data_IF_353997851533
#
_entry.id   IF_353997851533
#
_cell.length_a   1.000
_cell.length_b   1.000
_cell.length_c   1.000
_cell.angle_alpha   90.00
_cell.angle_beta   90.00
_cell.angle_gamma   90.00
#
_symmetry.space_group_name_H-M   'P 1'
#
loop_
_entity.id
_entity.type
_entity.pdbx_description
1 polymer ?
#
# COMPACT_ATOMS: atom_id res chain seq x y z
N UNK A 1 15.48 17.87 -6.12
CA UNK A 1 14.56 16.23 -6.35
C UNK A 1 13.24 16.00 -7.09
N UNK A 2 12.84 15.01 -7.41
CA UNK A 2 11.97 14.54 -8.26
C UNK A 2 10.73 14.35 -8.06
N UNK A 3 9.87 15.22 -8.52
CA UNK A 3 8.42 16.02 -8.49
C UNK A 3 7.40 14.36 -8.34
N UNK A 4 6.33 14.30 -7.83
CA UNK A 4 5.66 13.33 -7.15
C UNK A 4 5.20 13.11 -8.95
N UNK A 5 4.92 11.90 -9.51
CA UNK A 5 3.99 11.75 -10.55
C UNK A 5 2.55 12.25 -10.34
N UNK A 6 2.09 13.41 -11.18
CA UNK A 6 0.52 13.82 -11.54
C UNK A 6 -0.19 12.85 -12.36
N UNK A 7 -0.06 11.61 -13.04
CA UNK A 7 -0.44 10.79 -14.05
C UNK A 7 -0.78 9.69 -13.63
N UNK A 8 -2.15 9.12 -13.64
CA UNK A 8 -2.92 8.06 -13.42
C UNK A 8 -1.99 6.97 -14.55
N UNK A 9 -1.14 6.20 -13.34
CA UNK A 9 -1.04 5.31 -14.50
C UNK A 9 -1.82 4.18 -14.88
N UNK A 10 -2.40 3.44 -16.21
CA UNK A 10 -2.94 2.99 -16.90
C UNK A 10 -2.92 1.56 -16.77
N UNK A 11 -4.14 0.82 -15.87
CA UNK A 11 -4.25 0.03 -15.16
C UNK A 11 -3.45 -1.15 -15.98
N UNK A 12 -3.62 -1.18 -17.37
CA UNK A 12 -2.92 -2.31 -18.13
C UNK A 12 -1.94 -2.92 -18.36
N UNK A 13 -0.95 -1.58 -17.68
CA UNK A 13 0.76 -1.40 -17.41
C UNK A 13 1.05 -2.16 -16.47
N UNK A 14 0.07 -2.76 -15.25
CA UNK A 14 0.85 -3.87 -14.40
C UNK A 14 -0.70 -4.95 -14.52
N UNK A 15 -1.61 -4.78 -14.65
CA UNK A 15 -2.42 -5.83 -14.59
C UNK A 15 -2.49 -7.03 -15.90
N UNK A 16 -1.78 -6.41 -16.80
CA UNK A 16 -2.05 -7.19 -18.24
C UNK A 16 -0.81 -8.47 -17.76
N UNK A 17 0.21 -7.83 -16.72
CA UNK A 17 1.12 -9.28 -16.52
C UNK A 17 0.55 -10.29 -14.86
N UNK A 18 -0.51 -10.13 -15.09
CA UNK A 18 -1.44 -11.21 -14.14
C UNK A 18 -1.31 -12.15 -14.75
N UNK A 19 -0.75 -13.48 -14.41
CA UNK A 19 -1.16 -14.67 -15.08
C UNK A 19 -2.34 -15.67 -14.58
N UNK A 20 -2.96 -16.43 -14.81
CA UNK A 20 -4.19 -17.31 -14.56
C UNK A 20 -4.25 -17.61 -12.93
N UNK A 21 -2.79 -17.80 -13.07
CA UNK A 21 -2.67 -18.55 -11.26
C UNK A 21 -2.70 -17.37 -9.95
N UNK A 22 -1.96 -16.24 -10.44
CA UNK A 22 -2.24 -14.84 -10.00
C UNK A 22 -3.71 -14.11 -9.84
N UNK A 23 -4.61 -14.48 -10.91
CA UNK A 23 -5.32 -14.49 -11.14
C UNK A 23 -6.56 -15.20 -10.02
N UNK A 24 -6.51 -16.37 -10.14
CA UNK A 24 -7.21 -17.48 -8.92
C UNK A 24 -6.94 -17.15 -8.04
N UNK A 25 -5.65 -16.91 -7.72
CA UNK A 25 -5.30 -16.28 -5.78
C UNK A 25 -6.23 -15.25 -5.50
N UNK A 26 -6.07 -14.49 -6.62
CA UNK A 26 -7.19 -12.78 -6.38
C UNK A 26 -8.52 -13.13 -6.35
N UNK A 27 -9.07 -14.23 -7.05
CA UNK A 27 -10.52 -14.25 -7.08
C UNK A 27 -10.78 -15.50 -5.63
N UNK A 28 -9.61 -15.98 -4.61
CA UNK A 28 -10.07 -16.69 -3.53
C UNK A 28 -9.34 -15.50 -2.45
N UNK A 29 -9.31 -14.11 -2.77
CA UNK A 29 -8.99 -13.51 -1.77
C UNK A 29 -7.89 -13.45 -1.08
N UNK A 30 -7.21 -14.32 -2.08
CA UNK A 30 -5.81 -14.01 -1.62
C UNK A 30 -4.59 -13.01 -1.64
N UNK A 31 -4.05 -12.33 -0.66
CA UNK A 31 -2.83 -11.33 -1.38
C UNK A 31 -1.56 -11.51 -1.84
N UNK A 32 -1.51 -11.26 -3.40
CA UNK A 32 -0.23 -10.96 -4.14
C UNK A 32 0.60 -10.22 -3.59
N UNK A 33 2.07 -10.73 -3.85
CA UNK A 33 2.99 -10.42 -3.65
C UNK A 33 4.07 -10.76 -4.50
N UNK A 34 4.42 -9.84 -5.44
CA UNK A 34 5.83 -10.07 -6.36
C UNK A 34 6.57 -8.97 -6.53
N UNK A 35 7.83 -8.93 -7.04
CA UNK A 35 8.83 -8.33 -6.91
C UNK A 35 9.79 -9.09 -5.51
N UNK A 36 10.69 -8.63 -5.04
CA UNK A 36 11.90 -8.58 -4.42
C UNK A 36 13.10 -7.60 -4.02
N UNK A 37 14.04 -7.79 -2.88
CA UNK A 37 14.95 -6.68 -2.86
C UNK A 37 14.24 -5.52 -3.46
N UNK A 38 13.43 -4.69 -2.41
CA UNK A 38 13.02 -3.39 -2.34
C UNK A 38 12.23 -3.10 -3.32
N UNK A 39 12.11 -3.62 -4.60
CA UNK A 39 10.67 -3.72 -5.14
C UNK A 39 9.59 -4.40 -5.18
N UNK A 40 8.19 -4.34 -4.99
CA UNK A 40 7.42 -4.73 -4.32
C UNK A 40 5.98 -4.23 -5.09
N UNK A 41 5.32 -5.12 -5.81
CA UNK A 41 4.02 -4.80 -5.95
C UNK A 41 2.84 -5.86 -5.22
N UNK A 42 1.78 -5.54 -4.35
CA UNK A 42 1.07 -5.92 -3.48
C UNK A 42 -0.29 -5.75 -4.02
N UNK A 43 -1.38 -7.08 -4.17
CA UNK A 43 -2.48 -6.77 -4.51
C UNK A 43 -3.39 -7.53 -3.96
N UNK A 44 -4.75 -6.77 -3.22
CA UNK A 44 -5.88 -7.79 -3.12
C UNK A 44 -7.37 -7.87 -3.85
N UNK A 45 -7.62 -8.23 -3.67
CA UNK A 45 -9.54 -7.80 -4.70
C UNK A 45 -10.59 -7.75 -3.25
N UNK A 46 -11.52 -6.66 -3.22
CA UNK A 46 -12.18 -6.40 -2.13
C UNK A 46 -13.62 -5.77 -2.86
N UNK A 47 -14.94 -6.33 -1.79
CA UNK A 47 -16.24 -6.47 -2.15
C UNK A 47 -16.25 -5.10 -2.68
N UNK A 48 -15.91 -4.22 -1.61
CA UNK A 48 -16.19 -2.90 -1.50
C UNK A 48 -16.28 -2.69 -2.62
N UNK A 49 -16.89 -1.03 -2.98
CA UNK A 49 -16.93 -0.24 -4.04
C UNK A 49 -16.13 0.69 -4.12
N UNK A 50 -15.39 1.31 -5.46
CA UNK A 50 -13.97 1.98 -5.52
C UNK A 50 -14.54 3.18 -4.29
N UNK A 51 -15.82 4.00 -4.46
CA UNK A 51 -15.34 5.26 -3.40
C UNK A 51 -15.39 5.10 -1.96
N UNK A 52 -15.84 3.61 -1.54
CA UNK A 52 -15.39 3.28 0.38
C UNK A 52 -13.84 2.86 -0.06
N UNK A 53 -13.79 2.11 -1.14
CA UNK A 53 -12.05 1.60 -1.20
C UNK A 53 -11.36 2.66 -1.14
N UNK A 54 -11.84 4.06 -1.51
CA UNK A 54 -10.74 5.26 -2.26
C UNK A 54 -11.05 5.94 -0.61
N UNK A 55 -12.10 6.15 0.32
CA UNK A 55 -11.81 6.79 1.87
C UNK A 55 -11.28 6.17 2.52
N UNK A 56 -10.91 4.49 2.58
CA UNK A 56 -9.89 3.86 3.48
C UNK A 56 -8.57 3.92 2.93
N UNK A 57 -8.57 4.70 1.95
CA UNK A 57 -6.75 4.91 1.33
C UNK A 57 -6.86 5.98 1.98
N UNK A 58 -7.78 7.16 1.63
CA UNK A 58 -7.00 7.95 1.92
C UNK A 58 -8.12 8.44 3.47
N UNK A 59 -8.15 7.94 4.69
CA UNK A 59 -8.75 7.98 5.92
C UNK A 59 -7.30 8.00 6.79
N UNK A 60 -6.36 8.90 6.35
CA UNK A 60 -4.63 8.95 6.60
C UNK A 60 -4.71 8.91 8.54
N UNK A 61 -5.80 9.79 8.82
CA UNK A 61 -5.82 10.12 10.32
C UNK A 61 -6.16 8.66 10.76
N UNK A 62 -6.93 7.77 10.58
CA UNK A 62 -7.60 7.28 11.31
C UNK A 62 -6.79 5.51 11.16
N UNK A 63 -5.48 5.40 10.47
CA UNK A 63 -4.77 3.90 10.42
C UNK A 63 -4.64 3.51 11.05
N UNK A 64 -3.88 4.06 12.29
CA UNK A 64 -3.92 3.54 13.71
C UNK A 64 -4.71 2.86 14.21
N UNK A 65 -6.24 2.75 13.98
CA UNK A 65 -7.27 2.11 13.87
C UNK A 65 -7.26 0.81 13.36
N UNK A 66 -6.39 0.25 12.27
CA UNK A 66 -6.61 -0.94 11.61
C UNK A 66 -5.63 -1.44 11.09
N UNK A 67 -4.53 -0.36 10.93
CA UNK A 67 -3.25 -0.93 10.52
C UNK A 67 -2.42 -1.30 11.66
N UNK A 68 -2.09 -2.82 11.58
CA UNK A 68 -1.34 -3.33 12.37
C UNK A 68 -0.07 -3.08 12.96
N UNK A 69 0.80 -2.16 12.06
CA UNK A 69 2.08 -1.96 13.04
C UNK A 69 1.95 -0.33 13.29
N UNK A 70 0.99 0.46 12.88
CA UNK A 70 0.95 1.66 12.94
C UNK A 70 0.36 2.15 14.14
N UNK A 71 1.21 2.71 15.43
CA UNK A 71 0.71 2.79 16.58
C UNK A 71 -0.12 4.12 16.95
N UNK A 72 0.41 5.62 15.41
CA UNK A 72 -0.41 6.53 15.73
C UNK A 72 -0.05 7.05 14.11
N UNK A 73 -0.72 8.09 13.46
CA UNK A 73 -0.85 8.40 12.24
C UNK A 73 -1.69 9.67 12.31
N UNK A 74 -1.32 10.86 11.69
CA UNK A 74 -1.83 12.23 11.78
C UNK A 74 -1.19 12.92 10.38
N UNK A 75 -2.30 13.28 10.04
CA UNK A 75 -2.01 14.70 8.71
C UNK A 75 -1.59 15.98 9.05
N UNK A 76 -0.43 16.04 8.83
CA UNK A 76 0.30 17.12 9.42
C UNK A 76 0.27 18.31 8.39
N UNK A 77 -0.05 18.25 7.23
CA UNK A 77 -0.20 19.15 6.19
C UNK A 77 -1.00 18.87 4.82
N UNK A 78 -1.85 19.71 4.55
CA UNK A 78 -3.09 19.00 3.46
C UNK A 78 -3.11 20.59 2.92
N UNK A 79 -2.66 19.95 1.30
CA UNK A 79 -2.84 21.77 0.22
C UNK A 79 -3.76 20.89 -1.08
N UNK A 80 -4.77 21.07 -0.97
CA UNK A 80 -5.91 20.27 -2.44
C UNK A 80 -5.54 18.64 -2.15
N UNK A 81 -4.81 18.13 -3.51
CA UNK A 81 -4.60 16.87 -3.67
C UNK A 81 -3.38 16.08 -2.93
N UNK A 82 -2.76 16.80 -2.22
CA UNK A 82 -1.49 17.22 -1.54
C UNK A 82 -1.92 16.75 -0.12
N UNK A 83 -1.09 15.55 0.94
CA UNK A 83 -1.24 15.45 2.23
C UNK A 83 -0.14 15.04 2.51
N UNK A 84 0.56 15.57 3.78
CA UNK A 84 1.76 14.68 4.23
C UNK A 84 1.26 14.18 5.56
N UNK A 85 1.58 12.93 5.61
CA UNK A 85 1.36 12.83 6.87
C UNK A 85 2.35 11.64 7.58
N UNK A 86 2.54 11.71 8.92
CA UNK A 86 3.25 11.29 10.09
C UNK A 86 2.59 10.23 10.35
N UNK A 87 3.76 8.94 10.37
CA UNK A 87 2.87 7.97 11.62
C UNK A 87 4.43 7.42 12.41
N UNK A 88 3.51 6.86 13.62
CA UNK A 88 4.65 6.01 14.12
C UNK A 88 4.62 4.79 14.01
N UNK A 89 5.28 3.76 13.49
CA UNK A 89 5.05 2.47 13.41
C UNK A 89 5.68 2.13 15.05
N UNK A 90 4.88 0.94 15.15
CA UNK A 90 5.56 0.06 16.35
C UNK A 90 5.55 -1.76 15.97
N UNK A 91 6.55 -2.39 15.82
CA UNK A 91 6.76 -3.50 15.76
C UNK A 91 7.86 -4.41 16.92
N UNK A 92 7.39 -5.18 17.29
CA UNK A 92 8.07 -6.35 18.14
C UNK A 92 8.65 -7.36 17.13
N UNK A 93 10.23 -7.48 17.56
CA UNK A 93 11.11 -8.06 16.78
C UNK A 93 11.51 -9.21 17.82
N UNK A 94 11.96 -10.45 18.51
CA UNK A 94 12.23 -11.34 19.17
C UNK A 94 11.93 -10.69 20.76
N UNK A 95 12.79 -10.12 21.46
CA UNK A 95 12.48 -9.74 22.93
C UNK A 95 12.57 -7.85 22.69
N UNK A 96 12.92 -7.25 21.91
CA UNK A 96 12.62 -6.21 21.48
C UNK A 96 11.48 -5.35 20.73
N UNK A 97 11.16 -4.47 20.72
CA UNK A 97 10.35 -3.53 20.43
C UNK A 97 10.85 -2.09 19.39
N UNK A 98 11.23 -2.49 18.03
CA UNK A 98 11.20 -1.21 16.99
C UNK A 98 10.25 -0.23 17.12
N UNK A 99 10.50 1.20 17.15
CA UNK A 99 9.86 2.48 16.71
C UNK A 99 10.24 3.11 15.80
N UNK A 100 9.78 3.43 14.72
CA UNK A 100 10.13 4.31 13.92
C UNK A 100 9.24 5.24 13.47
N UNK A 101 9.54 6.06 13.02
CA UNK A 101 8.44 7.34 12.91
C UNK A 101 9.13 8.13 11.16
N UNK A 102 7.92 8.02 10.34
CA UNK A 102 7.60 8.34 9.20
C UNK A 102 6.81 9.56 8.44
N UNK A 103 7.94 10.25 8.01
CA UNK A 103 6.54 11.16 7.42
C UNK A 103 6.47 10.97 5.32
N UNK A 104 5.22 11.10 4.75
CA UNK A 104 5.60 10.68 3.36
C UNK A 104 4.41 11.80 3.02
N UNK A 105 4.75 12.13 2.13
CA UNK A 105 4.20 12.91 1.20
C UNK A 105 3.12 12.50 -0.55
N UNK A 106 1.75 12.42 0.31
CA UNK A 106 0.83 11.52 -0.60
C UNK A 106 0.23 12.85 -1.75
N UNK A 107 -0.22 12.24 -2.67
CA UNK A 107 -0.51 13.15 -4.11
C UNK A 107 -1.70 11.99 -4.29
N UNK A 108 -2.91 12.54 -3.88
CA UNK A 108 -4.44 11.78 -4.54
C UNK A 108 -4.90 12.30 -5.56
N UNK A 109 -4.81 11.72 -6.33
CA UNK A 109 -5.30 11.14 -8.07
C UNK A 109 -6.41 11.01 -8.74
N UNK A 110 -7.68 11.73 -8.82
CA UNK A 110 -8.41 11.36 -9.43
C UNK A 110 -9.18 9.47 -8.82
N UNK A 111 -9.14 9.79 -7.52
CA UNK A 111 -10.05 8.76 -6.69
C UNK A 111 -9.61 7.29 -7.22
N UNK A 112 -8.42 7.33 -8.03
CA UNK A 112 -7.98 6.47 -8.48
C UNK A 112 -6.49 5.98 -7.94
N UNK A 113 -5.41 6.71 -8.11
CA UNK A 113 -4.24 6.30 -7.48
C UNK A 113 -3.45 7.82 -6.30
N UNK A 114 -3.09 7.02 -5.56
CA UNK A 114 -2.16 7.85 -4.46
C UNK A 114 -0.89 7.72 -5.15
N UNK A 115 -0.17 8.38 -5.37
CA UNK A 115 1.50 8.83 -5.44
C UNK A 115 2.09 9.37 -4.26
N UNK A 116 3.07 8.57 -3.66
CA UNK A 116 3.49 8.67 -2.35
C UNK A 116 5.13 9.16 -2.32
N UNK A 117 6.26 9.35 -1.75
CA UNK A 117 6.89 9.30 -1.01
C UNK A 117 7.53 9.57 -0.01
N UNK A 118 8.52 9.03 0.84
CA UNK A 118 9.37 9.53 1.77
C UNK A 118 9.84 11.00 2.33
N UNK A 119 9.34 11.69 2.91
CA UNK A 119 10.11 12.94 3.24
C UNK A 119 11.02 13.06 4.27
N UNK A 120 10.76 12.07 5.59
CA UNK A 120 11.60 11.45 6.52
C UNK A 120 11.04 10.28 7.10
N UNK A 121 12.39 9.62 7.72
CA UNK A 121 12.10 8.07 8.01
C UNK A 121 13.44 8.16 8.60
N UNK A 122 13.43 6.64 8.75
CA UNK A 122 15.02 5.75 8.75
C UNK A 122 15.35 5.06 7.47
N UNK A 123 14.97 5.00 6.41
CA UNK A 123 15.04 4.11 5.11
C UNK A 123 15.63 5.17 4.03
N UNK A 124 16.59 4.84 3.08
CA UNK A 124 17.36 5.78 2.60
C UNK A 124 16.39 6.48 1.51
N UNK A 125 15.46 5.11 0.70
CA UNK A 125 14.27 6.08 -0.02
C UNK A 125 12.97 5.11 -0.02
N UNK A 126 12.22 5.58 0.26
CA UNK A 126 10.55 4.59 -0.26
C UNK A 126 9.57 5.56 -1.12
N UNK A 127 9.09 5.50 -2.19
CA UNK A 127 8.34 5.79 -2.82
C UNK A 127 7.51 5.06 -3.82
N UNK A 128 6.16 5.14 -4.55
CA UNK A 128 5.40 4.47 -4.98
C UNK A 128 3.79 4.89 -5.11
N UNK A 129 2.85 4.02 -5.30
CA UNK A 129 1.77 4.47 -5.16
C UNK A 129 0.79 3.29 -4.98
N UNK A 130 -0.36 4.07 -3.97
CA UNK A 130 -1.70 3.04 -4.15
C UNK A 130 -2.21 3.27 -5.66
N UNK A 131 -3.27 1.95 -5.98
CA UNK A 131 -4.30 2.26 -6.54
C UNK A 131 -5.47 1.15 -6.42
N UNK A 132 -6.36 1.76 -7.13
CA UNK A 132 -7.54 1.51 -7.39
C UNK A 132 -8.30 1.20 -8.75
N UNK A 133 -8.77 -0.02 -9.03
CA UNK A 133 -8.71 -0.53 -10.08
C UNK A 133 -10.04 -1.79 -10.67
N UNK A 134 -11.15 -1.54 -11.72
CA UNK A 134 -11.98 -2.49 -11.42
C UNK A 134 -11.70 -3.19 -12.72
N UNK A 135 -11.57 -4.79 -12.29
CA UNK A 135 -10.72 -5.31 -13.46
C UNK A 135 -11.94 -6.84 -13.28
N UNK A 136 -11.90 -7.74 -14.41
CA UNK A 136 -12.38 -9.15 -14.34
C UNK A 136 -11.21 -9.90 -14.58
N UNK A 137 -11.30 -11.24 -14.06
CA UNK A 137 -10.62 -12.17 -14.36
C UNK A 137 -11.16 -12.84 -15.58
N UNK A 138 -10.09 -13.32 -16.75
CA UNK A 138 -9.92 -13.87 -17.63
C UNK A 138 -10.82 -14.28 -18.17
N UNK A 139 -11.45 -15.63 -16.98
CA UNK A 139 -12.27 -16.77 -17.19
C UNK A 139 -13.84 -16.46 -16.45
N UNK A 140 -13.33 -15.43 -15.78
CA UNK A 140 -15.19 -15.17 -15.23
C UNK A 140 -15.47 -13.45 -15.20
N UNK A 141 -16.80 -13.59 -15.94
CA UNK A 141 -17.13 -12.11 -16.20
C UNK A 141 -17.68 -11.16 -15.06
N UNK A 142 -17.14 -11.37 -13.63
CA UNK A 142 -17.50 -10.79 -12.72
C UNK A 142 -16.56 -9.61 -12.44
N UNK A 143 -16.73 -8.38 -12.63
CA UNK A 143 -15.73 -7.27 -12.20
C UNK A 143 -15.30 -7.21 -10.71
N UNK A 144 -14.30 -7.44 -10.69
CA UNK A 144 -13.65 -7.16 -9.39
C UNK A 144 -12.90 -5.66 -8.51
N UNK A 145 -12.99 -4.77 -7.17
CA UNK A 145 -11.77 -4.13 -7.38
C UNK A 145 -10.70 -4.56 -6.55
N UNK A 146 -9.70 -4.03 -7.44
CA UNK A 146 -8.68 -4.06 -6.97
C UNK A 146 -7.92 -2.90 -6.33
N UNK A 147 -7.34 -3.22 -5.08
CA UNK A 147 -6.48 -2.65 -4.23
C UNK A 147 -4.69 -3.03 -4.28
N UNK A 148 -4.16 -2.05 -5.22
CA UNK A 148 -2.66 -2.56 -5.28
C UNK A 148 -1.75 -1.36 -5.35
N UNK A 149 -0.62 -1.81 -4.37
CA UNK A 149 0.90 -0.85 -4.02
C UNK A 149 1.66 -1.63 -5.05
N UNK A 150 2.48 -0.55 -5.64
CA UNK A 150 3.63 -0.66 -6.04
C UNK A 150 4.30 0.12 -4.95
N UNK A 151 5.69 0.10 -4.69
CA UNK A 151 6.54 -0.03 -3.50
C UNK A 151 7.88 0.35 -3.76
N UNK A 152 8.48 0.93 -4.53
CA UNK A 152 10.26 0.87 -4.32
C UNK A 152 10.33 1.52 -2.69
N UNK A 153 11.20 0.74 -1.82
CA UNK A 153 12.68 0.91 -0.74
C UNK A 153 13.72 0.50 -0.64
N UNK A 154 14.45 1.01 0.18
CA UNK A 154 15.69 0.63 0.71
C UNK A 154 16.36 1.30 1.99
N UNK A 155 16.68 0.59 2.71
CA UNK A 155 17.45 0.87 4.09
C UNK A 155 18.95 0.61 4.11
N UNK A 156 19.49 1.30 4.61
CA UNK A 156 20.93 1.17 5.05
C UNK A 156 21.23 0.37 6.53
N UNK A 157 21.03 -0.67 6.54
CA UNK A 157 20.93 -1.46 7.94
C UNK A 157 22.06 -2.90 7.93
N UNK A 158 23.06 -2.38 6.41
CA UNK A 158 24.18 -3.03 6.45
C UNK A 158 24.57 -4.53 6.81
N UNK A 159 24.39 -5.55 7.87
CA UNK A 159 24.81 -6.86 7.44
C UNK A 159 23.17 -7.58 7.67
N UNK A 160 21.95 -6.46 7.98
CA UNK A 160 20.79 -6.69 8.19
C UNK A 160 19.94 -6.63 6.97
N UNK A 161 20.50 -6.29 5.76
CA UNK A 161 19.29 -6.16 5.19
C UNK A 161 18.68 -6.66 4.43
N UNK A 162 18.88 -8.16 4.24
CA UNK A 162 18.28 -9.24 3.97
C UNK A 162 17.02 -9.55 5.25
N UNK A 163 17.06 -9.71 6.46
CA UNK A 163 15.93 -9.83 7.22
C UNK A 163 15.20 -8.48 7.05
N UNK A 164 16.24 -7.16 6.76
CA UNK A 164 15.04 -5.92 6.92
C UNK A 164 14.16 -6.61 5.32
N UNK A 165 14.21 -6.89 4.08
CA UNK A 165 13.21 -7.05 2.88
C UNK A 165 12.08 -8.19 3.62
N UNK A 166 12.85 -8.93 4.31
CA UNK A 166 11.89 -9.90 4.98
C UNK A 166 10.63 -9.57 5.83
N UNK A 167 11.30 -8.17 6.61
CA UNK A 167 10.18 -8.14 7.59
C UNK A 167 9.85 -6.79 6.73
N UNK A 168 9.66 -6.39 6.05
CA UNK A 168 9.00 -5.57 5.10
C UNK A 168 8.00 -6.03 3.81
N UNK A 169 8.46 -7.15 3.18
CA UNK A 169 7.41 -8.07 2.61
C UNK A 169 6.36 -8.40 3.24
N UNK A 170 6.32 -8.90 4.59
CA UNK A 170 5.44 -9.42 5.88
C UNK A 170 4.66 -8.52 6.11
N UNK A 171 5.26 -7.05 6.06
CA UNK A 171 4.44 -5.95 6.49
C UNK A 171 3.52 -5.34 5.53
N UNK A 172 3.71 -5.44 4.07
CA UNK A 172 3.19 -5.09 2.82
C UNK A 172 2.09 -5.99 2.78
N UNK A 173 2.16 -7.56 2.86
CA UNK A 173 1.25 -8.19 2.92
C UNK A 173 -0.16 -8.03 4.06
N UNK A 174 0.45 -7.90 5.44
CA UNK A 174 -0.21 -7.29 6.52
C UNK A 174 -1.06 -6.12 6.26
N UNK A 175 -0.44 -4.98 5.83
CA UNK A 175 -1.10 -3.98 5.59
C UNK A 175 -2.46 -4.04 4.43
N UNK A 176 -1.58 -3.98 3.41
CA UNK A 176 -3.12 -4.97 2.37
C UNK A 176 -3.72 -5.41 2.21
N UNK A 177 -4.03 -6.64 3.14
CA UNK A 177 -4.69 -7.37 4.37
C UNK A 177 -5.90 -6.83 4.90
N UNK A 178 -5.20 -5.81 6.13
CA UNK A 178 -5.91 -5.14 7.10
C UNK A 178 -6.34 -3.76 6.05
N UNK A 179 -6.26 -2.88 5.04
CA UNK A 179 -6.78 -2.36 4.19
C UNK A 179 -7.86 -2.67 3.84
N UNK A 180 -8.10 -4.16 2.90
CA UNK A 180 -8.93 -4.84 2.65
C UNK A 180 -10.03 -4.87 3.55
N UNK A 181 -9.23 -5.38 4.50
CA UNK A 181 -10.71 -6.06 5.64
C UNK A 181 -11.86 -4.74 6.20
N UNK A 182 -10.62 -3.30 5.94
CA UNK A 182 -11.67 -2.34 6.45
C UNK A 182 -12.29 -1.80 5.19
N UNK A 183 -11.82 -1.98 4.06
CA UNK A 183 -12.84 -1.60 3.52
C UNK A 183 -13.80 -2.61 3.37
N UNK A 184 -14.10 -3.90 3.37
CA UNK A 184 -14.96 -4.97 3.37
C UNK A 184 -16.09 -4.40 5.05
N UNK A 185 -15.04 -4.31 5.60
CA UNK A 185 -16.25 -3.68 7.60
C UNK A 185 -16.83 -2.33 6.50
N UNK A 186 -16.41 -1.58 6.29
CA UNK A 186 -17.37 -0.34 5.64
C UNK A 186 -18.10 0.02 4.82
N UNK A 187 -17.97 -1.26 3.83
CA UNK A 187 -19.16 -1.66 2.91
C UNK A 187 -20.70 -1.90 3.82
N UNK A 188 -20.28 -2.19 4.84
CA UNK A 188 -21.48 -3.17 5.99
C UNK A 188 -22.49 -1.99 6.02
#
# INVERSE_FOLDING_TARGET
MSRLSRQVIPAETYLARLSPTDWGRLSRREVLLKGGQGQYEVMATTVADVATAWAVLTDYGNFARFLPTVAKSRVIESDGPRTVVEQVDRRRILLSTIESVVRTENLEIDQQQISFRLLQGNLQHMYGHWRLDTAAPPISPKPMVIVSQMVHAEADVGPFKAMFYTLFETSLVEMVQAIRQEMERRRA
#
